data_IF_791973585911
#
_entry.id   IF_791973585911
#
_cell.length_a   1.000
_cell.length_b   1.000
_cell.length_c   1.000
_cell.angle_alpha   90.00
_cell.angle_beta   90.00
_cell.angle_gamma   90.00
#
_symmetry.space_group_name_H-M   'P 1'
#
loop_
_entity.id
_entity.type
_entity.pdbx_description
1 polymer ?
#
# COMPACT_ATOMS: atom_id res chain seq x y z
N UNK A 1 -43.41 61.63 -16.42
CA UNK A 1 -42.45 62.57 -15.94
C UNK A 1 -41.32 62.04 -15.53
N UNK A 2 -40.60 61.88 -16.50
CA UNK A 2 -38.79 61.77 -15.77
C UNK A 2 -37.64 62.23 -16.67
N UNK A 3 -36.87 62.61 -16.10
CA UNK A 3 -35.95 64.00 -17.03
C UNK A 3 -34.76 62.73 -17.50
N UNK A 4 -35.00 62.68 -18.47
CA UNK A 4 -33.56 62.54 -19.99
C UNK A 4 -32.75 63.61 -19.17
N UNK A 5 -31.58 63.34 -18.60
CA UNK A 5 -30.32 64.11 -18.13
C UNK A 5 -29.53 63.85 -19.97
N UNK A 6 -29.21 65.09 -20.55
CA UNK A 6 -28.01 65.34 -21.71
C UNK A 6 -26.85 64.80 -21.10
N UNK A 7 -26.23 64.01 -21.80
CA UNK A 7 -24.28 63.73 -21.12
C UNK A 7 -23.88 64.17 -22.81
N UNK A 8 -24.02 65.66 -23.02
CA UNK A 8 -23.26 65.98 -24.14
C UNK A 8 -21.98 66.77 -23.20
N UNK A 9 -20.60 66.53 -22.87
CA UNK A 9 -19.70 67.54 -22.70
C UNK A 9 -18.69 66.72 -23.16
N UNK A 10 -17.90 67.94 -23.90
CA UNK A 10 -16.45 68.11 -24.16
C UNK A 10 -15.32 66.34 -24.31
N UNK A 11 -15.59 66.55 -26.09
CA UNK A 11 -14.48 65.94 -26.41
C UNK A 11 -13.34 67.37 -26.73
N UNK A 12 -12.07 67.13 -26.70
CA UNK A 12 -11.24 68.35 -26.76
C UNK A 12 -10.48 68.44 -25.50
N UNK A 13 -9.27 67.68 -25.28
CA UNK A 13 -7.73 68.10 -25.15
C UNK A 13 -7.02 66.85 -25.05
N UNK A 14 -5.41 67.20 -25.86
CA UNK A 14 -4.38 66.33 -25.83
C UNK A 14 -4.28 65.26 -26.30
N UNK A 15 -4.01 65.42 -27.88
CA UNK A 15 -2.63 64.30 -28.27
C UNK A 15 -1.64 64.39 -27.63
N UNK A 16 -1.19 64.01 -26.87
CA UNK A 16 0.15 63.91 -26.65
C UNK A 16 0.62 62.18 -26.59
N UNK A 17 1.88 62.24 -27.64
CA UNK A 17 2.26 60.62 -28.10
C UNK A 17 2.71 60.58 -26.62
N UNK A 18 2.14 59.39 -25.37
CA UNK A 18 2.73 58.87 -24.92
C UNK A 18 2.39 56.84 -25.67
N UNK A 19 3.65 57.30 -26.60
CA UNK A 19 3.61 55.52 -27.47
C UNK A 19 4.70 55.04 -26.90
N UNK A 20 6.00 55.74 -25.93
CA UNK A 20 7.55 54.43 -25.89
C UNK A 20 7.81 54.01 -24.66
N UNK A 21 7.30 54.69 -23.52
CA UNK A 21 7.04 54.09 -22.25
C UNK A 21 6.67 52.93 -21.80
N UNK A 22 5.00 52.43 -22.73
CA UNK A 22 4.67 51.88 -22.17
C UNK A 22 5.41 49.97 -22.71
N UNK A 23 5.88 50.14 -24.07
CA UNK A 23 5.92 49.27 -24.39
C UNK A 23 7.64 48.57 -24.26
N UNK A 24 8.32 49.60 -23.44
CA UNK A 24 9.77 48.92 -22.76
C UNK A 24 8.94 48.77 -21.50
N UNK A 25 7.82 49.00 -20.62
CA UNK A 25 7.44 48.28 -19.43
C UNK A 25 7.03 46.63 -19.85
N UNK A 26 6.08 46.87 -20.54
CA UNK A 26 5.59 45.06 -21.09
C UNK A 26 6.88 44.45 -21.16
N UNK A 27 7.47 45.17 -22.48
CA UNK A 27 9.16 44.11 -22.23
C UNK A 27 10.03 43.37 -21.38
N UNK A 28 9.91 44.75 -20.21
CA UNK A 28 10.88 44.35 -18.60
C UNK A 28 9.82 43.30 -18.18
N UNK A 29 8.01 43.61 -17.74
CA UNK A 29 7.65 42.96 -17.32
C UNK A 29 7.59 41.13 -17.67
N UNK A 30 7.47 40.62 -18.96
CA UNK A 30 7.56 39.59 -20.46
C UNK A 30 8.91 39.18 -19.62
N UNK A 31 10.21 39.69 -19.41
CA UNK A 31 11.44 39.18 -19.34
C UNK A 31 11.65 38.81 -17.69
N UNK A 32 10.97 38.96 -16.82
CA UNK A 32 10.86 39.15 -15.56
C UNK A 32 9.70 38.10 -15.19
N UNK A 33 8.86 37.73 -16.03
CA UNK A 33 7.86 36.53 -15.19
C UNK A 33 8.59 35.36 -16.17
N UNK A 34 9.24 35.03 -17.78
CA UNK A 34 10.18 34.49 -18.00
C UNK A 34 11.23 33.96 -16.90
N UNK A 35 11.98 34.65 -16.62
CA UNK A 35 13.21 34.31 -15.33
C UNK A 35 12.64 33.87 -14.36
N UNK A 36 10.73 33.78 -13.81
CA UNK A 36 10.55 34.12 -12.83
C UNK A 36 10.24 32.45 -13.11
N UNK A 37 9.49 31.66 -14.16
CA UNK A 37 8.77 30.55 -14.46
C UNK A 37 10.49 29.79 -14.60
N UNK A 38 11.71 29.93 -15.32
CA UNK A 38 12.96 29.69 -15.56
C UNK A 38 13.18 28.93 -14.27
N UNK A 39 13.19 30.07 -13.07
CA UNK A 39 13.83 29.92 -11.62
C UNK A 39 12.78 28.96 -10.92
N UNK A 40 11.80 28.58 -10.92
CA UNK A 40 10.22 28.16 -10.57
C UNK A 40 11.13 26.26 -11.46
N UNK A 41 11.32 26.35 -12.20
CA UNK A 41 11.26 25.30 -13.09
C UNK A 41 12.69 24.33 -12.46
N UNK A 42 13.87 25.94 -12.60
CA UNK A 42 15.28 25.20 -12.34
C UNK A 42 14.74 24.48 -10.41
N UNK A 43 14.20 25.29 -9.62
CA UNK A 43 13.82 24.90 -8.65
C UNK A 43 13.01 23.55 -8.17
N UNK A 44 12.40 23.53 -8.91
CA UNK A 44 11.26 22.21 -9.07
C UNK A 44 12.18 20.72 -9.58
N UNK A 45 13.16 21.13 -10.53
CA UNK A 45 13.79 20.34 -10.59
C UNK A 45 15.46 19.86 -10.09
N UNK A 46 15.64 20.83 -9.30
CA UNK A 46 17.04 20.68 -7.70
C UNK A 46 15.83 19.67 -6.95
N UNK A 47 14.83 19.92 -6.35
CA UNK A 47 13.65 19.19 -5.85
C UNK A 47 13.79 17.80 -6.05
N UNK A 48 13.74 17.35 -7.47
CA UNK A 48 13.26 16.33 -8.03
C UNK A 48 14.39 15.46 -8.00
N UNK A 49 15.61 16.07 -8.27
CA UNK A 49 16.89 15.66 -8.31
C UNK A 49 17.46 15.26 -6.90
N UNK A 50 17.34 16.18 -5.98
CA UNK A 50 17.58 15.92 -4.55
C UNK A 50 16.81 15.02 -3.80
N UNK A 51 15.63 14.83 -4.27
CA UNK A 51 14.64 13.55 -4.08
C UNK A 51 15.24 12.10 -4.33
N UNK A 52 15.80 12.34 -5.92
CA UNK A 52 16.16 11.07 -5.93
C UNK A 52 17.55 11.01 -4.97
N UNK A 53 17.61 11.06 -3.97
CA UNK A 53 19.06 10.37 -2.77
C UNK A 53 18.72 8.84 -3.79
N UNK A 54 19.65 8.22 -4.16
CA UNK A 54 20.04 7.27 -4.73
C UNK A 54 20.36 6.75 -3.70
N UNK A 55 19.69 5.93 -2.63
CA UNK A 55 20.16 5.04 -1.44
C UNK A 55 21.00 4.27 -1.50
N UNK A 56 22.13 4.10 -1.99
CA UNK A 56 23.55 3.32 -2.09
C UNK A 56 23.13 2.24 -1.66
N UNK A 57 22.99 0.99 -2.76
CA UNK A 57 22.57 -0.39 -1.90
C UNK A 57 23.63 -0.75 -1.37
N UNK A 58 23.12 -0.57 -0.23
CA UNK A 58 24.12 -1.33 1.00
C UNK A 58 24.24 -2.57 0.28
N UNK A 59 25.69 -3.49 0.30
CA UNK A 59 26.76 -4.64 -0.07
C UNK A 59 25.43 -5.77 0.76
N UNK A 60 26.13 -6.95 0.62
CA UNK A 60 24.91 -7.79 0.89
C UNK A 60 25.46 -7.96 2.08
N UNK A 61 26.35 -8.29 2.31
CA UNK A 61 26.90 -8.32 3.74
C UNK A 61 26.82 -7.71 5.05
N UNK A 62 26.82 -5.84 4.41
CA UNK A 62 26.32 -5.03 5.16
C UNK A 62 24.68 -4.98 5.28
N UNK A 63 23.87 -5.57 4.92
CA UNK A 63 22.26 -5.89 5.06
C UNK A 63 22.02 -6.66 6.34
N UNK A 64 22.34 -5.76 7.78
CA UNK A 64 21.43 -6.35 8.59
C UNK A 64 19.65 -6.76 8.45
N UNK A 65 19.07 -6.36 7.73
CA UNK A 65 18.08 -7.32 7.33
C UNK A 65 18.14 -8.23 6.58
N UNK A 66 17.21 -9.14 6.40
CA UNK A 66 17.13 -10.01 5.91
C UNK A 66 16.20 -10.07 4.21
N UNK A 67 15.81 -8.45 4.52
CA UNK A 67 15.33 -8.12 3.22
C UNK A 67 15.81 -7.86 1.56
N UNK A 68 15.65 -9.07 0.69
CA UNK A 68 16.33 -9.57 -0.14
C UNK A 68 17.35 -10.33 0.21
N UNK A 69 17.23 -11.60 0.92
CA UNK A 69 18.10 -12.28 1.30
C UNK A 69 18.26 -13.34 -0.11
N UNK A 70 16.77 -13.83 -0.79
CA UNK A 70 16.74 -14.66 -1.27
C UNK A 70 16.94 -14.34 -3.25
N UNK A 71 17.79 -12.98 -2.69
CA UNK A 71 18.59 -11.99 -4.57
C UNK A 71 19.52 -13.20 -5.14
N UNK A 72 20.01 -13.35 -6.42
CA UNK A 72 20.81 -13.62 -7.27
C UNK A 72 20.51 -15.23 -7.34
N UNK A 73 20.91 -16.21 -6.95
CA UNK A 73 20.85 -17.42 -7.41
C UNK A 73 19.64 -18.14 -6.82
N UNK A 74 19.80 -18.08 -5.27
CA UNK A 74 18.26 -18.46 -4.87
C UNK A 74 17.00 -17.84 -5.03
N UNK A 75 16.63 -16.88 -5.87
CA UNK A 75 15.51 -16.15 -6.46
C UNK A 75 15.78 -16.92 -7.62
N UNK A 76 16.43 -17.27 -8.94
CA UNK A 76 16.37 -18.43 -9.55
C UNK A 76 15.96 -19.78 -9.48
N UNK A 77 15.97 -20.23 -8.82
CA UNK A 77 15.58 -21.41 -8.04
C UNK A 77 14.25 -21.27 -7.01
N UNK A 78 14.09 -20.19 -6.92
CA UNK A 78 12.43 -19.83 -5.74
C UNK A 78 11.35 -19.57 -7.12
N UNK A 79 11.88 -18.51 -7.98
CA UNK A 79 11.07 -17.67 -9.15
C UNK A 79 9.58 -18.64 -9.63
N UNK A 80 10.48 -20.03 -10.18
CA UNK A 80 9.65 -20.80 -11.30
C UNK A 80 8.19 -21.33 -10.23
N UNK A 81 8.63 -21.63 -8.92
CA UNK A 81 7.84 -21.83 -8.18
C UNK A 81 6.31 -21.07 -7.76
N UNK A 82 6.43 -19.58 -8.32
CA UNK A 82 5.50 -18.88 -7.87
C UNK A 82 4.25 -19.20 -8.24
N UNK A 83 4.50 -19.82 -9.25
CA UNK A 83 2.66 -20.19 -9.66
C UNK A 83 1.97 -21.46 -9.06
N UNK A 84 2.88 -22.70 -9.07
CA UNK A 84 2.71 -23.79 -8.14
C UNK A 84 2.39 -23.06 -6.39
N UNK A 85 3.05 -22.33 -6.10
CA UNK A 85 2.59 -22.00 -4.64
C UNK A 85 1.34 -20.72 -5.11
N UNK A 86 0.89 -20.05 -5.88
CA UNK A 86 -0.19 -19.49 -5.80
C UNK A 86 -1.18 -20.84 -5.90
N UNK A 87 -1.42 -21.68 -6.94
CA UNK A 87 -2.58 -22.66 -7.30
C UNK A 87 -2.59 -23.36 -5.87
N UNK A 88 -1.86 -23.30 -4.77
CA UNK A 88 -1.50 -24.08 -3.72
C UNK A 88 -2.44 -23.65 -2.53
N UNK A 89 -2.13 -22.23 -2.77
CA UNK A 89 -2.70 -21.05 -1.37
C UNK A 89 -4.24 -21.23 -1.87
N UNK A 90 -5.14 -21.31 -3.09
CA UNK A 90 -6.07 -21.50 -3.93
C UNK A 90 -6.74 -22.34 -3.07
N UNK A 91 -6.00 -24.05 -3.09
CA UNK A 91 -6.13 -24.76 -2.78
C UNK A 91 -6.95 -25.22 -1.60
N UNK A 92 -5.96 -24.11 -0.78
CA UNK A 92 -5.83 -24.41 0.92
C UNK A 92 -4.71 -24.40 1.78
N UNK A 93 -4.48 -24.28 3.13
CA UNK A 93 -3.59 -24.07 3.96
C UNK A 93 -3.13 -25.48 4.29
N UNK A 94 -3.44 -26.46 3.94
CA UNK A 94 -2.71 -28.10 3.75
C UNK A 94 -1.81 -28.34 2.60
N UNK A 95 -2.50 -27.63 1.27
CA UNK A 95 -1.58 -27.64 0.02
C UNK A 95 -0.75 -26.79 -0.24
N UNK A 96 -0.85 -25.52 0.27
CA UNK A 96 0.40 -24.64 0.56
C UNK A 96 1.15 -25.41 1.62
N UNK A 97 0.95 -26.04 2.69
CA UNK A 97 2.13 -26.41 3.87
C UNK A 97 2.37 -27.59 2.35
N UNK A 98 2.18 -28.62 2.05
CA UNK A 98 2.74 -29.32 1.52
C UNK A 98 3.81 -28.96 0.46
N UNK A 99 2.75 -28.10 -0.49
CA UNK A 99 3.64 -27.61 -1.55
C UNK A 99 5.51 -26.86 -1.02
N UNK A 100 5.26 -26.44 -0.13
CA UNK A 100 6.22 -25.41 0.65
C UNK A 100 7.71 -26.67 0.94
N UNK A 101 7.09 -27.78 1.93
CA UNK A 101 8.08 -28.51 1.84
C UNK A 101 8.47 -29.17 0.57
N UNK A 102 7.80 -29.41 -0.64
CA UNK A 102 8.29 -29.57 -1.64
C UNK A 102 9.35 -28.65 -2.23
N UNK A 103 8.90 -27.21 -1.93
CA UNK A 103 10.10 -26.14 -3.05
C UNK A 103 10.78 -26.25 -1.71
N UNK A 104 11.18 -26.17 -0.21
CA UNK A 104 12.23 -26.64 0.19
C UNK A 104 13.13 -28.18 0.51
N UNK A 105 12.73 -28.77 -0.18
CA UNK A 105 13.28 -30.07 -0.41
C UNK A 105 14.35 -30.31 -2.04
N UNK A 106 13.63 -29.03 -3.00
CA UNK A 106 14.34 -28.73 -4.28
C UNK A 106 15.60 -28.01 -4.00
N UNK A 107 14.99 -27.18 -2.99
CA UNK A 107 16.02 -25.55 -2.50
C UNK A 107 17.49 -25.83 -1.68
N UNK A 108 17.01 -27.13 -0.67
CA UNK A 108 18.48 -27.75 -0.03
C UNK A 108 19.07 -28.45 -0.91
N UNK A 109 18.38 -29.07 -1.59
CA UNK A 109 19.40 -30.13 -2.78
C UNK A 109 20.44 -29.27 -3.53
N UNK A 110 19.75 -28.50 -4.02
CA UNK A 110 21.01 -27.40 -4.95
C UNK A 110 21.34 -26.38 -4.14
N UNK A 111 21.17 -25.77 -2.96
CA UNK A 111 22.09 -25.37 -2.15
C UNK A 111 22.47 -25.45 -0.41
N UNK A 112 23.20 -25.50 -0.49
CA UNK A 112 23.64 -26.51 0.91
C UNK A 112 23.23 -25.53 2.18
N UNK A 113 22.47 -25.74 3.19
CA UNK A 113 21.67 -25.20 4.28
C UNK A 113 23.46 -24.73 5.42
N UNK A 114 24.33 -24.99 4.72
CA UNK A 114 25.73 -24.12 5.42
C UNK A 114 26.23 -23.14 5.26
N UNK A 115 25.45 -22.62 3.85
CA UNK A 115 25.91 -21.60 3.37
C UNK A 115 24.69 -20.28 4.13
N UNK A 116 26.43 -19.42 4.04
CA UNK A 116 25.71 -17.91 4.98
C UNK A 116 24.89 -17.54 3.57
N UNK A 117 23.99 -16.49 4.54
CA UNK A 117 23.00 -15.80 3.58
C UNK A 117 22.94 -15.24 2.70
N UNK A 118 24.54 -14.47 2.95
CA UNK A 118 25.38 -13.36 2.02
C UNK A 118 25.71 -13.62 1.47
N UNK A 119 26.22 -15.24 1.26
CA UNK A 119 27.51 -15.95 0.50
C UNK A 119 26.30 -16.78 -1.15
N UNK A 120 26.77 -16.45 -2.17
CA UNK A 120 26.36 -16.79 -3.33
C UNK A 120 26.25 -18.26 -3.65
N UNK A 121 25.42 -19.68 -3.92
CA UNK A 121 26.03 -20.66 -4.46
C UNK A 121 26.89 -20.31 -5.50
N UNK A 122 27.82 -21.28 -5.71
CA UNK A 122 28.81 -21.30 -6.92
C UNK A 122 27.68 -22.06 -8.20
N UNK A 123 27.95 -21.13 -8.92
CA UNK A 123 27.26 -21.69 -10.26
C UNK A 123 28.18 -22.37 -11.21
N UNK A 124 27.16 -23.43 -12.03
CA UNK A 124 25.96 -23.83 -12.13
C UNK A 124 25.70 -24.44 -10.77
N UNK A 125 24.40 -24.23 -10.53
CA UNK A 125 23.63 -25.28 -9.13
C UNK A 125 23.35 -26.72 -9.94
N UNK A 126 23.88 -27.73 -8.85
CA UNK A 126 23.29 -29.04 -9.08
C UNK A 126 22.04 -29.12 -9.80
N UNK A 127 21.89 -30.45 -10.92
CA UNK A 127 20.04 -30.59 -11.14
C UNK A 127 19.60 -31.59 -10.13
N UNK A 128 18.43 -30.83 -9.95
CA UNK A 128 16.88 -31.56 -9.00
C UNK A 128 17.10 -32.65 -9.31
N UNK A 129 17.01 -33.64 -8.86
CA UNK A 129 16.40 -34.84 -9.33
C UNK A 129 15.44 -35.73 -8.03
N UNK A 130 13.92 -35.24 -8.10
CA UNK A 130 13.17 -35.36 -7.21
C UNK A 130 12.93 -37.17 -6.61
N UNK A 131 13.49 -37.68 -7.21
CA UNK A 131 13.50 -39.35 -6.74
C UNK A 131 14.86 -39.87 -6.23
N UNK A 132 16.08 -38.79 -5.94
CA UNK A 132 17.13 -39.03 -5.46
C UNK A 132 16.47 -38.81 -3.97
N UNK A 133 17.23 -40.16 -3.41
CA UNK A 133 17.70 -40.41 -2.21
C UNK A 133 18.61 -39.82 -1.35
N UNK A 134 18.00 -38.90 -0.48
CA UNK A 134 18.76 -37.86 0.62
C UNK A 134 20.00 -39.23 0.95
N UNK A 135 21.08 -38.73 0.24
CA UNK A 135 22.16 -39.29 0.55
C UNK A 135 22.09 -39.14 2.26
N UNK A 136 22.39 -39.56 3.17
CA UNK A 136 22.88 -39.06 4.38
C UNK A 136 23.63 -38.65 4.54
N UNK A 137 23.76 -37.06 4.77
CA UNK A 137 25.14 -35.99 5.35
C UNK A 137 25.52 -36.83 6.66
N UNK A 138 27.31 -37.44 6.08
CA UNK A 138 27.66 -37.86 7.09
C UNK A 138 28.90 -36.17 7.65
N UNK A 139 27.57 -36.00 8.56
CA UNK A 139 27.98 -34.72 9.56
C UNK A 139 28.90 -35.24 10.70
N UNK A 140 29.84 -34.71 11.20
CA UNK A 140 30.77 -34.94 12.58
C UNK A 140 30.10 -34.32 13.31
N UNK A 141 30.25 -34.79 14.93
CA UNK A 141 29.82 -35.23 15.80
C UNK A 141 29.16 -33.31 16.25
N UNK A 142 29.98 -32.20 16.21
CA UNK A 142 30.05 -30.97 15.74
C UNK A 142 29.20 -30.26 14.84
N UNK A 143 29.09 -30.42 13.58
CA UNK A 143 27.91 -29.88 12.77
C UNK A 143 26.76 -30.74 13.30
N UNK A 144 26.56 -31.85 13.50
CA UNK A 144 25.32 -32.58 14.18
C UNK A 144 25.22 -31.70 15.18
N UNK A 145 25.71 -31.43 16.55
CA UNK A 145 25.25 -30.32 18.05
C UNK A 145 24.69 -28.95 17.36
N UNK A 146 25.90 -28.21 16.10
CA UNK A 146 25.52 -26.97 15.91
C UNK A 146 24.51 -27.23 15.26
N UNK A 147 24.15 -28.24 14.07
CA UNK A 147 22.35 -28.41 13.64
C UNK A 147 21.16 -28.23 14.53
N UNK A 148 21.68 -29.32 16.25
CA UNK A 148 20.64 -29.49 16.89
C UNK A 148 20.49 -28.31 17.81
N UNK A 149 21.39 -27.44 17.84
CA UNK A 149 21.29 -26.49 18.53
C UNK A 149 20.97 -25.44 18.58
N UNK A 150 20.77 -25.01 16.71
CA UNK A 150 20.47 -24.19 16.06
C UNK A 150 19.12 -24.13 16.18
N UNK A 151 19.06 -25.50 15.30
CA UNK A 151 17.00 -26.12 15.81
C UNK A 151 16.03 -25.72 17.36
N UNK A 152 16.90 -25.94 18.44
CA UNK A 152 16.70 -25.80 19.16
C UNK A 152 16.61 -24.48 19.61
N UNK A 153 17.08 -23.61 19.66
CA UNK A 153 17.64 -22.27 19.48
C UNK A 153 16.14 -21.77 18.75
N UNK A 154 15.70 -22.22 17.83
CA UNK A 154 14.73 -21.91 17.02
C UNK A 154 13.28 -22.19 17.25
N UNK A 155 13.28 -23.68 18.03
CA UNK A 155 11.82 -23.81 18.48
C UNK A 155 11.72 -23.33 19.59
N UNK A 156 12.82 -22.41 20.83
CA UNK A 156 12.09 -21.88 21.48
C UNK A 156 12.09 -20.68 21.53
N UNK A 157 12.31 -19.85 19.83
CA UNK A 157 11.15 -18.60 20.07
C UNK A 157 9.81 -18.94 19.72
N UNK A 158 9.76 -20.21 18.79
CA UNK A 158 8.33 -20.50 18.55
C UNK A 158 7.46 -20.55 19.38
N UNK A 159 8.45 -21.63 20.67
CA UNK A 159 7.32 -21.99 21.76
C UNK A 159 7.10 -20.53 23.03
N UNK A 160 7.58 -19.54 22.61
CA UNK A 160 7.03 -18.24 23.22
C UNK A 160 5.69 -17.82 22.85
N UNK A 161 5.77 -17.99 20.99
CA UNK A 161 4.41 -17.59 20.84
C UNK A 161 3.12 -18.83 21.41
N UNK A 162 3.28 -19.79 21.18
CA UNK A 162 2.68 -20.98 22.10
C UNK A 162 2.23 -20.76 23.11
N UNK A 163 2.80 -20.58 24.03
CA UNK A 163 3.08 -20.39 25.80
C UNK A 163 1.95 -18.37 25.74
N UNK A 164 2.33 -17.95 24.68
CA UNK A 164 1.56 -16.34 24.35
C UNK A 164 -0.29 -16.81 24.64
N UNK A 165 -0.15 -17.56 23.55
CA UNK A 165 -1.83 -18.25 22.76
C UNK A 165 -2.58 -18.80 24.36
N UNK A 166 -1.68 -19.75 24.73
CA UNK A 166 -2.15 -20.78 26.00
C UNK A 166 -2.57 -19.77 27.16
N UNK A 167 -1.49 -18.60 27.61
CA UNK A 167 -2.24 -17.52 28.45
C UNK A 167 -3.15 -16.61 27.88
N UNK A 168 -3.57 -16.23 27.09
CA UNK A 168 -4.77 -16.01 26.35
C UNK A 168 -6.22 -17.09 26.35
N UNK A 169 -5.95 -18.11 26.47
CA UNK A 169 -7.19 -19.06 26.15
C UNK A 169 -7.44 -19.33 27.67
N UNK A 170 -6.15 -19.25 28.58
CA UNK A 170 -6.36 -19.33 29.62
C UNK A 170 -7.58 -18.85 30.60
N UNK A 171 -7.52 -17.33 29.90
CA UNK A 171 -8.25 -15.87 30.52
C UNK A 171 -9.30 -15.90 29.68
N UNK A 172 -9.51 -16.54 28.93
CA UNK A 172 -11.13 -16.93 27.87
C UNK A 172 -11.64 -17.93 28.34
N UNK A 173 -11.31 -19.05 29.24
CA UNK A 173 -12.01 -20.32 29.37
C UNK A 173 -12.95 -19.99 30.77
N UNK A 174 -13.41 -18.68 31.33
CA UNK A 174 -14.43 -18.76 31.93
C UNK A 174 -15.92 -18.95 31.82
N UNK A 175 -16.05 -19.37 30.71
CA UNK A 175 -17.18 -19.80 30.16
C UNK A 175 -17.68 -20.89 29.50
N UNK A 176 -18.31 -21.88 29.96
CA UNK A 176 -18.65 -23.63 30.12
C UNK A 176 -18.94 -23.89 28.82
N UNK A 177 -19.64 -22.76 27.70
CA UNK A 177 -20.04 -23.13 26.57
C UNK A 177 -19.06 -23.17 25.78
N UNK A 178 -17.50 -22.67 25.93
CA UNK A 178 -16.73 -22.94 24.66
C UNK A 178 -15.52 -24.10 24.60
N UNK A 179 -16.22 -24.91 25.97
CA UNK A 179 -14.98 -25.64 26.17
C UNK A 179 -15.03 -26.82 25.16
N UNK A 180 -16.08 -27.13 24.35
CA UNK A 180 -15.63 -28.44 22.98
C UNK A 180 -15.14 -28.28 21.85
N UNK A 181 -15.04 -26.30 21.78
CA UNK A 181 -14.71 -26.03 20.18
C UNK A 181 -13.30 -26.06 20.42
N UNK A 182 -12.88 -25.25 21.24
CA UNK A 182 -11.56 -25.29 21.57
C UNK A 182 -10.37 -26.35 21.78
N UNK A 183 -11.28 -27.32 22.56
CA UNK A 183 -10.36 -29.19 22.57
C UNK A 183 -10.41 -29.36 21.11
N UNK A 184 -10.98 -29.55 20.29
CA UNK A 184 -10.68 -29.68 18.57
C UNK A 184 -9.48 -28.82 18.46
N UNK A 185 -9.62 -27.47 18.39
CA UNK A 185 -8.60 -26.50 17.70
C UNK A 185 -7.28 -26.80 18.44
N UNK A 186 -7.14 -27.24 19.86
CA UNK A 186 -6.10 -27.96 20.39
C UNK A 186 -5.55 -28.87 20.12
N UNK A 187 -5.97 -29.83 19.89
CA UNK A 187 -5.89 -31.36 19.91
C UNK A 187 -4.94 -31.26 18.12
N UNK A 188 -5.92 -30.87 17.24
CA UNK A 188 -5.80 -30.27 15.96
C UNK A 188 -4.12 -29.70 15.97
N UNK A 189 -4.28 -28.88 16.63
CA UNK A 189 -2.89 -28.12 16.90
C UNK A 189 -1.28 -29.24 17.88
N UNK A 190 -1.94 -29.64 18.50
CA UNK A 190 -0.58 -30.51 19.14
C UNK A 190 -0.27 -31.61 18.70
N UNK A 191 -1.64 -32.27 18.04
CA UNK A 191 -1.01 -33.21 16.89
C UNK A 191 -0.21 -32.84 15.79
N UNK A 192 -0.55 -31.68 15.39
CA UNK A 192 0.04 -31.28 14.21
C UNK A 192 2.23 -30.58 14.82
N UNK A 193 2.03 -30.54 15.83
CA UNK A 193 3.54 -29.64 16.68
C UNK A 193 4.37 -30.56 16.99
N UNK A 194 3.96 -31.97 17.33
CA UNK A 194 5.21 -32.83 17.25
C UNK A 194 6.09 -33.68 16.02
N UNK A 195 5.52 -32.77 14.73
CA UNK A 195 6.01 -32.89 13.06
C UNK A 195 7.05 -31.58 13.42
N UNK A 196 7.15 -30.73 13.85
CA UNK A 196 7.53 -29.30 14.00
C UNK A 196 9.33 -29.64 13.62
N UNK A 197 9.86 -30.69 13.45
CA UNK A 197 11.38 -30.12 13.21
C UNK A 197 11.40 -30.35 11.81
N UNK A 198 12.44 -29.21 11.20
CA UNK A 198 13.27 -29.03 10.10
C UNK A 198 12.69 -27.89 9.38
N UNK A 199 14.08 -26.69 9.65
CA UNK A 199 14.27 -25.36 8.64
C UNK A 199 13.63 -23.93 9.31
N UNK A 200 14.24 -23.38 9.80
CA UNK A 200 14.15 -21.77 9.59
C UNK A 200 13.53 -21.37 8.10
N UNK A 201 14.59 -22.22 7.23
CA UNK A 201 13.97 -21.75 6.24
C UNK A 201 12.87 -22.07 5.12
N UNK A 202 11.95 -22.78 5.85
CA UNK A 202 10.38 -23.11 5.50
C UNK A 202 10.13 -21.75 5.71
N UNK A 203 10.31 -21.47 6.85
CA UNK A 203 9.59 -19.88 7.03
C UNK A 203 9.70 -18.65 5.92
N UNK A 204 11.22 -18.96 5.67
CA UNK A 204 11.71 -17.99 4.82
C UNK A 204 11.29 -17.85 3.37
N UNK A 205 11.51 -19.25 2.76
CA UNK A 205 10.96 -19.38 1.97
C UNK A 205 9.38 -19.11 1.65
N UNK A 206 8.52 -19.68 2.42
CA UNK A 206 7.27 -19.56 2.83
C UNK A 206 6.93 -18.06 2.55
N UNK A 207 7.80 -16.99 3.30
CA UNK A 207 7.57 -15.61 3.91
C UNK A 207 7.91 -15.04 2.15
N UNK A 208 8.73 -15.55 1.30
CA UNK A 208 9.43 -14.80 0.06
C UNK A 208 8.08 -15.28 -0.57
N UNK A 209 7.73 -16.62 -1.13
CA UNK A 209 6.83 -16.95 -2.10
C UNK A 209 5.49 -15.97 -1.64
N UNK A 210 4.74 -15.77 -0.36
CA UNK A 210 3.88 -15.37 -0.08
C UNK A 210 3.71 -14.06 -0.65
N UNK A 211 4.89 -13.48 -0.19
CA UNK A 211 5.92 -12.19 -0.70
C UNK A 211 5.40 -11.79 -2.16
N UNK A 212 5.81 -12.44 -3.20
CA UNK A 212 6.17 -12.56 -4.26
C UNK A 212 4.78 -12.77 -4.87
N UNK A 213 3.69 -14.14 -4.48
CA UNK A 213 2.72 -14.15 -4.43
C UNK A 213 1.96 -13.18 -4.50
N UNK A 214 1.73 -12.47 -3.40
CA UNK A 214 0.90 -11.14 -3.35
C UNK A 214 1.48 -9.92 -4.09
N UNK A 215 2.85 -10.13 -4.58
CA UNK A 215 2.98 -9.09 -5.24
C UNK A 215 2.72 -9.05 -6.81
N UNK A 216 2.30 -10.57 -7.42
CA UNK A 216 2.12 -10.69 -8.55
C UNK A 216 0.75 -10.34 -8.41
N UNK A 217 -0.02 -11.01 -7.48
CA UNK A 217 -1.22 -11.00 -7.28
C UNK A 217 -2.20 -9.40 -7.11
N UNK A 218 -1.34 -8.45 -6.48
CA UNK A 218 -0.99 -7.43 -6.27
C UNK A 218 -1.33 -6.80 -7.90
N UNK A 219 -0.46 -7.46 -8.54
CA UNK A 219 -0.81 -6.33 -9.94
C UNK A 219 -2.09 -7.38 -10.84
N UNK A 220 -1.87 -7.91 -10.35
CA UNK A 220 -3.75 -8.88 -11.26
C UNK A 220 -4.69 -7.87 -10.68
N UNK A 221 -4.85 -8.29 -9.34
CA UNK A 221 -6.30 -7.42 -8.40
C UNK A 221 -5.66 -6.26 -8.09
N UNK A 222 -4.70 -5.35 -8.20
CA UNK A 222 -4.55 -3.70 -7.63
C UNK A 222 -5.52 -2.71 -8.50
N UNK A 223 -5.95 -4.12 -9.64
CA UNK A 223 -7.85 -3.47 -10.24
C UNK A 223 -8.07 -3.49 -9.48
N UNK A 224 -8.59 -2.67 -7.92
CA UNK A 224 -9.63 -2.42 -7.20
C UNK A 224 -10.68 -2.26 -8.38
N UNK A 225 -11.59 -3.82 -7.91
CA UNK A 225 -12.84 -4.08 -9.15
C UNK A 225 -13.62 -2.05 -9.21
N UNK A 226 -14.02 -1.33 -8.09
CA UNK A 226 -14.55 0.05 -8.62
C UNK A 226 -13.06 0.97 -8.95
N UNK A 227 -12.08 0.92 -9.25
CA UNK A 227 -10.95 1.85 -9.97
C UNK A 227 -10.91 0.60 -11.34
N UNK A 228 -11.19 -0.33 -11.63
CA UNK A 228 -10.96 -0.74 -13.19
C UNK A 228 -11.77 0.31 -14.10
N UNK A 229 -11.36 1.01 -14.91
CA UNK A 229 -12.43 1.69 -15.99
C UNK A 229 -13.02 0.80 -16.61
N UNK A 230 -12.96 -0.46 -17.11
CA UNK A 230 -14.12 -1.34 -17.63
C UNK A 230 -15.03 -1.74 -16.28
N UNK A 231 -14.50 -2.16 -15.07
CA UNK A 231 -15.46 -2.46 -14.17
C UNK A 231 -16.51 -0.66 -13.80
N UNK A 232 -16.43 -0.17 -13.83
CA UNK A 232 -16.19 1.20 -13.91
C UNK A 232 -17.37 1.45 -14.59
N UNK A 233 -17.61 1.25 -16.07
CA UNK A 233 -18.02 1.42 -17.21
C UNK A 233 -19.16 0.14 -17.55
N UNK A 234 -18.85 -0.84 -16.91
CA UNK A 234 -20.05 -1.98 -17.18
C UNK A 234 -21.33 -1.34 -15.79
N UNK A 235 -20.47 -1.12 -14.79
CA UNK A 235 -21.25 -0.79 -13.34
C UNK A 235 -22.39 0.68 -14.01
N UNK A 236 -22.19 1.38 -14.77
CA UNK A 236 -22.77 2.69 -15.56
C UNK A 236 -23.39 1.74 -16.54
N UNK A 237 -23.21 1.22 -17.21
CA UNK A 237 -23.55 0.59 -18.23
C UNK A 237 -25.27 0.13 -17.86
N UNK A 238 -24.79 -0.95 -16.84
CA UNK A 238 -25.94 -1.65 -15.52
C UNK A 238 -26.89 -0.74 -14.74
N UNK A 239 -26.41 0.91 -14.76
CA UNK A 239 -27.34 1.96 -13.83
C UNK A 239 -27.26 1.60 -12.55
N UNK A 240 -26.01 1.14 -12.29
CA UNK A 240 -25.55 1.09 -10.47
C UNK A 240 -24.56 2.08 -10.89
N UNK A 241 -24.89 3.26 -10.24
CA UNK A 241 -24.25 4.67 -9.36
C UNK A 241 -23.33 3.99 -8.48
N UNK A 242 -22.10 3.88 -8.25
CA UNK A 242 -21.26 3.72 -7.56
C UNK A 242 -21.46 4.87 -5.96
N UNK A 243 -21.63 4.87 -5.07
CA UNK A 243 -22.06 5.58 -4.05
C UNK A 243 -20.93 6.51 -3.83
N UNK A 244 -20.87 8.12 -3.54
CA UNK A 244 -19.83 9.15 -3.03
C UNK A 244 -19.15 8.51 -2.54
N UNK A 245 -17.69 8.92 -3.06
CA UNK A 245 -16.74 8.22 -1.59
C UNK A 245 -17.27 9.47 -0.64
N UNK A 246 -17.08 8.99 0.35
CA UNK A 246 -16.73 10.23 2.03
C UNK A 246 -15.72 10.52 1.78
N UNK A 247 -16.26 12.12 1.67
CA UNK A 247 -15.13 13.12 2.07
C UNK A 247 -14.16 13.19 3.26
N UNK A 248 -12.92 13.91 2.72
CA UNK A 248 -12.50 14.13 4.00
C UNK A 248 -12.85 15.46 5.00
N UNK A 249 -12.70 15.59 5.77
CA UNK A 249 -13.21 16.74 6.29
C UNK A 249 -12.60 18.27 5.91
N UNK A 250 -11.55 17.96 5.09
CA UNK A 250 -11.02 19.10 4.32
C UNK A 250 -12.01 19.45 2.82
N UNK A 251 -12.02 18.45 2.17
CA UNK A 251 -12.74 18.22 1.04
C UNK A 251 -14.42 18.66 1.74
N UNK A 252 -14.75 18.17 2.66
CA UNK A 252 -16.21 18.77 3.51
C UNK A 252 -16.75 20.50 3.35
N UNK A 253 -15.21 20.89 3.95
CA UNK A 253 -15.29 22.17 4.05
C UNK A 253 -14.91 23.59 2.73
N UNK A 254 -14.31 22.36 1.77
CA UNK A 254 -13.99 23.07 0.66
C UNK A 254 -15.56 23.14 0.01
N UNK A 255 -16.59 22.50 0.01
CA UNK A 255 -17.81 22.20 -0.56
C UNK A 255 -18.56 23.05 0.22
N UNK A 256 -18.94 23.47 1.50
CA UNK A 256 -20.02 23.98 2.39
C UNK A 256 -19.27 25.28 2.33
N UNK A 257 -17.85 25.69 2.02
CA UNK A 257 -17.44 27.15 2.82
C UNK A 257 -16.65 27.76 1.36
N UNK A 258 -17.30 27.18 0.17
CA UNK A 258 -16.80 27.41 -1.10
C UNK A 258 -17.32 29.30 -1.48
N UNK A 259 -18.51 29.17 -1.48
CA UNK A 259 -19.21 30.40 -1.92
C UNK A 259 -18.97 31.12 -0.65
N UNK A 260 -18.93 31.17 0.63
CA UNK A 260 -18.84 31.96 1.62
C UNK A 260 -17.26 32.72 1.82
N UNK A 261 -17.16 31.36 2.09
CA UNK A 261 -15.45 32.07 2.48
C UNK A 261 -13.99 31.91 1.58
N UNK A 262 -14.12 30.82 0.77
CA UNK A 262 -12.72 30.72 -0.34
C UNK A 262 -13.23 31.88 -1.59
N UNK A 263 -14.04 31.54 -1.96
CA UNK A 263 -14.33 32.19 -3.12
C UNK A 263 -13.67 33.50 -3.46
N UNK A 264 -14.27 34.06 -2.26
CA UNK A 264 -13.66 35.61 -1.84
C UNK A 264 -12.64 35.95 -1.87
N UNK A 265 -11.73 34.95 -0.90
CA UNK A 265 -10.27 35.36 -0.78
C UNK A 265 -9.37 34.73 -2.48
N UNK A 266 -10.06 33.64 -2.46
CA UNK A 266 -9.35 33.20 -4.42
C UNK A 266 -9.71 34.41 -4.86
N UNK A 267 -10.58 35.25 -5.23
CA UNK A 267 -11.51 36.06 -6.32
C UNK A 267 -10.20 37.53 -5.81
N UNK A 268 -10.02 37.71 -4.91
CA UNK A 268 -9.09 38.71 -4.01
C UNK A 268 -7.29 38.59 -4.27
N UNK A 269 -7.19 37.24 -4.19
CA UNK A 269 -5.47 36.46 -4.71
C UNK A 269 -5.57 36.56 -5.70
N UNK A 270 -6.55 36.41 -6.36
CA UNK A 270 -6.60 35.94 -8.05
C UNK A 270 -6.21 38.13 -8.67
N UNK A 271 -7.16 38.70 -8.28
CA UNK A 271 -7.12 39.91 -8.43
C UNK A 271 -5.48 40.76 -8.42
N UNK A 272 -4.76 39.90 -7.48
CA UNK A 272 -3.56 40.79 -7.08
C UNK A 272 -2.20 39.69 -7.31
N UNK A 273 -2.78 38.20 -7.46
CA UNK A 273 -1.84 37.14 -8.49
C UNK A 273 -2.14 36.23 -9.29
N UNK A 274 -1.58 35.77 -10.26
CA UNK A 274 -2.38 34.37 -10.95
C UNK A 274 -1.37 33.00 -10.24
N UNK A 275 -1.66 33.36 -9.27
CA UNK A 275 -1.66 31.72 -8.41
C UNK A 275 -2.80 30.74 -8.43
N UNK A 276 -2.46 29.15 -8.03
CA UNK A 276 -3.01 28.14 -7.56
C UNK A 276 -4.12 27.97 -6.82
N UNK A 277 -5.92 27.78 -7.05
CA UNK A 277 -6.74 27.58 -5.91
C UNK A 277 -6.57 26.81 -4.69
N UNK A 278 -6.14 25.86 -4.71
CA UNK A 278 -6.05 24.95 -3.65
C UNK A 278 -5.03 25.37 -2.52
N UNK A 279 -4.26 25.99 -2.70
CA UNK A 279 -3.00 25.91 -1.68
C UNK A 279 -3.74 27.11 -0.67
N UNK A 280 -5.10 28.40 -1.19
CA UNK A 280 -5.76 29.12 0.04
C UNK A 280 -6.50 28.20 0.81
N UNK A 281 -7.14 27.67 0.52
CA UNK A 281 -7.97 26.67 1.01
C UNK A 281 -7.45 25.29 2.21
N UNK A 282 -6.23 25.36 2.02
CA UNK A 282 -5.87 24.85 3.00
C UNK A 282 -5.31 25.46 3.58
N UNK A 283 -5.04 26.59 3.63
CA UNK A 283 -4.29 27.67 4.49
C UNK A 283 -5.64 28.28 5.61
N UNK A 284 -6.53 28.12 4.88
CA UNK A 284 -7.62 28.51 5.93
C UNK A 284 -8.39 27.57 6.23
N UNK A 285 -8.04 26.39 5.92
CA UNK A 285 -8.46 24.98 7.34
C UNK A 285 -7.49 25.47 8.00
N UNK A 286 -6.09 25.20 8.07
CA UNK A 286 -5.18 25.59 9.15
C UNK A 286 -5.49 26.85 10.19
N UNK A 287 -5.75 27.66 9.45
CA UNK A 287 -6.57 28.70 10.70
C UNK A 287 -7.41 28.53 11.38
N UNK A 288 -8.25 27.59 10.66
CA UNK A 288 -9.64 27.03 12.07
C UNK A 288 -9.09 26.56 12.93
N UNK A 289 -9.63 26.59 14.18
CA UNK A 289 -10.01 26.13 15.81
C UNK A 289 -9.61 24.55 15.71
N UNK A 290 -9.37 24.10 16.74
CA UNK A 290 -9.26 22.26 16.45
C UNK A 290 -10.26 21.99 16.58
N UNK A 291 -11.81 22.81 17.31
CA UNK A 291 -12.88 22.42 18.04
C UNK A 291 -13.81 22.08 16.31
N UNK A 292 -13.52 23.38 15.50
CA UNK A 292 -13.98 23.62 14.06
C UNK A 292 -13.61 22.45 13.25
N UNK A 293 -12.43 22.29 13.01
CA UNK A 293 -11.83 21.08 12.57
C UNK A 293 -12.52 19.58 12.52
N UNK A 294 -12.91 19.38 14.26
CA UNK A 294 -13.31 18.13 14.37
C UNK A 294 -14.91 18.32 14.13
N UNK A 295 -15.36 19.51 14.66
CA UNK A 295 -17.01 19.60 14.12
C UNK A 295 -17.46 18.96 12.49
N UNK A 296 -16.34 19.45 11.51
CA UNK A 296 -16.23 19.07 10.58
C UNK A 296 -16.16 17.92 10.00
N UNK A 297 -14.69 17.33 10.35
CA UNK A 297 -14.67 16.21 10.80
C UNK A 297 -15.76 15.22 10.75
N UNK A 298 -16.26 15.40 11.79
CA UNK A 298 -17.85 14.49 12.33
C UNK A 298 -18.77 14.64 11.44
N UNK A 299 -19.24 16.02 11.22
CA UNK A 299 -20.38 16.01 9.49
C UNK A 299 -19.87 15.51 8.36
N UNK A 300 -18.76 15.31 8.14
CA UNK A 300 -18.30 14.30 6.83
C UNK A 300 -18.64 12.87 7.28
N UNK A 301 -18.28 12.81 8.54
CA UNK A 301 -18.44 11.15 8.59
C UNK A 301 -19.82 10.72 8.74
N UNK A 302 -20.92 11.79 9.25
CA UNK A 302 -22.11 11.31 9.37
C UNK A 302 -22.65 11.45 7.67
N UNK A 303 -22.24 12.74 6.83
CA UNK A 303 -22.74 12.32 5.35
C UNK A 303 -22.23 10.99 4.85
N UNK A 304 -20.85 10.06 5.19
CA UNK A 304 -20.86 9.44 5.03
C UNK A 304 -21.21 8.46 4.95
N UNK A 305 -22.09 8.45 6.13
CA UNK A 305 -22.87 7.38 7.06
C UNK A 305 -24.42 7.43 5.91
N UNK A 306 -25.06 8.35 6.34
CA UNK A 306 -26.45 8.60 5.45
C UNK A 306 -26.00 7.90 4.09
N UNK A 307 -24.98 8.39 3.14
CA UNK A 307 -24.91 8.18 2.06
C UNK A 307 -24.81 7.06 1.60
N UNK A 308 -23.99 6.00 3.09
CA UNK A 308 -24.13 4.16 2.67
C UNK A 308 -25.11 3.93 3.21
N UNK A 309 -26.28 4.31 3.73
CA UNK A 309 -27.36 3.85 4.57
C UNK A 309 -28.13 3.85 3.08
N UNK A 310 -28.16 5.09 2.80
CA UNK A 310 -28.58 5.60 1.02
C UNK A 310 -28.53 4.59 0.07
N UNK A 311 -27.39 4.14 -0.20
CA UNK A 311 -27.14 3.18 -1.00
C UNK A 311 -26.49 1.46 -0.34
N UNK A 312 -27.14 0.91 0.34
CA UNK A 312 -26.95 -0.42 1.16
C UNK A 312 -25.87 -1.01 -0.16
N UNK A 313 -24.65 -1.35 -0.01
CA UNK A 313 -23.61 -1.97 -0.42
C UNK A 313 -24.53 -3.43 -0.97
N UNK A 314 -24.42 -3.65 -2.37
CA UNK A 314 -25.15 -5.25 -2.81
C UNK A 314 -24.81 -6.48 -2.01
N UNK A 315 -23.33 -6.51 -1.10
CA UNK A 315 -22.99 -7.32 -0.09
C UNK A 315 -24.66 -7.68 0.58
N UNK A 316 -25.14 -7.25 1.06
CA UNK A 316 -26.47 -7.12 1.95
C UNK A 316 -27.61 -7.26 0.97
N UNK A 317 -27.47 -8.50 -0.11
CA UNK A 317 -28.50 -8.71 -1.03
C UNK A 317 -29.17 -9.78 -0.02
N UNK A 318 -30.52 -9.63 0.30
CA UNK A 318 -31.11 -10.24 1.72
C UNK A 318 -30.82 -12.20 0.58
N UNK A 319 -30.15 -12.74 1.52
CA UNK A 319 -29.98 -14.19 0.65
C UNK A 319 -31.07 -14.81 0.13
N UNK A 320 -31.31 -15.06 -0.99
CA UNK A 320 -32.09 -15.80 -1.75
C UNK A 320 -32.20 -16.97 -1.22
N UNK A 321 -33.32 -17.05 -0.46
CA UNK A 321 -33.55 -18.56 0.75
C UNK A 321 -33.87 -19.08 -0.39
N UNK A 322 -32.92 -20.22 -0.76
CA UNK A 322 -32.82 -21.04 -1.69
C UNK A 322 -34.50 -22.05 -1.73
N UNK A 323 -35.33 -21.46 -3.02
CA UNK A 323 -36.32 -21.97 -3.63
C UNK A 323 -35.88 -23.65 -3.40
N UNK A 324 -36.15 -24.72 -2.19
CA UNK A 324 -36.07 -25.70 -2.47
C UNK A 324 -36.79 -26.35 -3.69
N UNK A 325 -36.16 -27.11 -4.83
CA UNK A 325 -37.53 -27.90 -5.64
C UNK A 325 -36.36 -28.69 -5.64
#
# INVERSE_FOLDING_TARGET
MHRTLNRNRDEEANGTTGGDLSDACIKTAFWERQAFEQLQMAKSAKRVAARKRTWARKEKKDRRNLKMWADGARESVLQPHIAGYTDALERGWRAERDYVREVCREFHARISWRLADDEEPDEPLPEWDPQAIPEPEELDDEDTRAKRERVETMNAVGDFAVIAVERVTYTLCFSPFHFLFINDIVRTCLAGSLCIDIYDDDTRINRWLKYRARKIQKRAMARDRTKDPWGLYLSKLAGLTSPPKARQAFQQYMHESYETDIKPVVEARWRGSALEEDGVARELFKELSAEEQKALGDRAKGLAKSERDEFPGEDESPGVEGSGG
#
